data_IF_295751576379
#
_entry.id   IF_295751576379
#
_cell.length_a   1.000
_cell.length_b   1.000
_cell.length_c   1.000
_cell.angle_alpha   90.00
_cell.angle_beta   90.00
_cell.angle_gamma   90.00
#
_symmetry.space_group_name_H-M   'P 1'
#
loop_
_entity.id
_entity.type
_entity.pdbx_description
1 polymer ?
#
# COMPACT_ATOMS: atom_id res chain seq x y z
N UNK A 1 26.07 -8.05 -64.26
CA UNK A 1 26.15 -8.97 -62.97
C UNK A 1 26.32 -8.82 -61.73
N UNK A 2 25.83 -9.28 -60.99
CA UNK A 2 25.06 -10.67 -60.69
C UNK A 2 24.43 -10.34 -59.26
N UNK A 3 23.35 -10.92 -58.66
CA UNK A 3 22.70 -11.41 -57.73
C UNK A 3 23.56 -11.85 -56.49
N UNK A 4 22.71 -11.79 -55.37
CA UNK A 4 22.70 -12.50 -54.24
C UNK A 4 22.69 -12.14 -52.69
N UNK A 5 21.28 -11.99 -52.51
CA UNK A 5 19.78 -12.92 -51.77
C UNK A 5 20.42 -13.81 -50.57
N UNK A 6 20.06 -13.17 -49.29
CA UNK A 6 19.76 -14.43 -48.24
C UNK A 6 18.61 -13.30 -47.72
N UNK A 7 18.01 -13.32 -46.82
CA UNK A 7 17.10 -14.49 -45.59
C UNK A 7 17.87 -14.30 -44.26
N UNK A 8 17.28 -13.77 -43.16
CA UNK A 8 16.04 -15.46 -43.34
C UNK A 8 15.11 -13.91 -41.44
N UNK A 9 13.54 -13.36 -41.39
CA UNK A 9 12.93 -13.79 -40.67
C UNK A 9 13.09 -13.66 -39.02
N UNK A 10 11.95 -12.91 -37.99
CA UNK A 10 10.34 -13.44 -38.06
C UNK A 10 10.38 -11.83 -37.37
N UNK A 11 8.97 -11.31 -37.66
CA UNK A 11 8.11 -10.32 -36.77
C UNK A 11 7.16 -11.68 -36.53
N UNK A 12 6.55 -11.49 -35.23
CA UNK A 12 5.05 -12.02 -34.73
C UNK A 12 3.80 -11.18 -35.39
N UNK A 13 3.24 -11.61 -36.09
CA UNK A 13 1.60 -11.21 -36.08
C UNK A 13 1.22 -11.27 -35.08
N UNK A 14 0.64 -10.20 -34.23
CA UNK A 14 -0.23 -10.22 -33.81
C UNK A 14 -1.43 -9.93 -34.34
N UNK A 15 -2.35 -11.05 -34.77
CA UNK A 15 -3.56 -10.54 -35.22
C UNK A 15 -5.17 -10.82 -34.89
N UNK A 16 -5.08 -9.16 -34.89
CA UNK A 16 -6.62 -8.83 -34.40
C UNK A 16 -7.20 -9.22 -35.59
N UNK A 17 -8.07 -10.33 -35.01
CA UNK A 17 -9.13 -10.67 -36.24
C UNK A 17 -10.54 -10.28 -36.19
N UNK A 18 -10.50 -8.69 -36.41
CA UNK A 18 -11.57 -7.66 -36.60
C UNK A 18 -12.36 -8.67 -38.00
N UNK A 19 -13.24 -9.07 -37.30
CA UNK A 19 -14.34 -9.47 -37.93
C UNK A 19 -15.69 -8.80 -38.48
N UNK A 20 -15.97 -8.69 -39.97
CA UNK A 20 -16.36 -7.49 -40.67
C UNK A 20 -17.87 -6.97 -40.01
N UNK A 21 -18.10 -6.43 -38.93
CA UNK A 21 -18.95 -6.10 -38.72
C UNK A 21 -20.02 -5.28 -39.95
N UNK A 22 -21.10 -6.03 -40.61
CA UNK A 22 -21.58 -5.00 -41.70
C UNK A 22 -22.39 -3.61 -41.46
N UNK A 23 -21.61 -2.25 -41.88
CA UNK A 23 -22.18 -1.23 -41.69
C UNK A 23 -23.67 -1.36 -42.10
N UNK A 24 -24.94 -1.26 -41.31
CA UNK A 24 -26.06 -1.63 -41.14
C UNK A 24 -26.54 0.20 -41.62
N UNK A 25 -26.52 0.32 -42.62
CA UNK A 25 -27.71 1.37 -42.93
C UNK A 25 -28.88 1.57 -42.28
N UNK A 26 -29.06 1.52 -40.86
CA UNK A 26 -30.43 2.26 -40.80
C UNK A 26 -30.28 3.33 -39.96
N UNK A 27 -31.56 4.73 -40.79
CA UNK A 27 -31.58 5.65 -39.26
C UNK A 27 -31.63 5.56 -38.23
N UNK A 28 -30.69 5.60 -37.40
CA UNK A 28 -30.58 5.91 -35.60
C UNK A 28 -30.86 6.93 -35.57
N UNK A 29 -31.64 7.25 -35.02
CA UNK A 29 -32.48 8.15 -34.06
C UNK A 29 -31.12 8.96 -33.25
N UNK A 30 -30.77 10.55 -33.71
CA UNK A 30 -29.68 11.05 -33.32
C UNK A 30 -29.53 10.70 -31.48
N UNK A 31 -30.40 10.72 -31.09
CA UNK A 31 -30.52 10.76 -29.40
C UNK A 31 -30.07 9.19 -29.27
N UNK A 32 -30.18 7.81 -29.79
CA UNK A 32 -29.52 6.49 -29.88
C UNK A 32 -28.41 6.47 -29.81
N UNK A 33 -28.05 7.55 -30.64
CA UNK A 33 -26.50 7.52 -31.03
C UNK A 33 -25.66 7.89 -30.09
N UNK A 34 -26.46 8.84 -29.17
CA UNK A 34 -25.29 9.50 -28.14
C UNK A 34 -25.57 8.59 -26.84
N UNK A 35 -26.78 8.06 -26.80
CA UNK A 35 -26.44 7.24 -25.81
C UNK A 35 -25.20 6.03 -25.58
N UNK A 36 -25.41 5.16 -27.21
CA UNK A 36 -24.66 4.35 -27.33
C UNK A 36 -22.95 4.62 -27.15
N UNK A 37 -22.84 6.11 -27.68
CA UNK A 37 -21.58 6.98 -27.26
C UNK A 37 -21.36 7.28 -26.28
N UNK A 38 -21.96 7.35 -25.55
CA UNK A 38 -21.87 8.24 -23.98
C UNK A 38 -21.18 6.73 -23.13
N UNK A 39 -21.81 5.73 -23.19
CA UNK A 39 -21.31 4.29 -22.56
C UNK A 39 -19.66 3.88 -22.75
N UNK A 40 -19.16 4.39 -24.12
CA UNK A 40 -18.07 4.08 -24.52
C UNK A 40 -16.99 4.86 -23.63
N UNK A 41 -17.04 5.87 -22.81
CA UNK A 41 -16.14 6.97 -22.11
C UNK A 41 -16.14 6.52 -21.16
N UNK A 42 -16.78 5.84 -20.29
CA UNK A 42 -17.14 4.99 -19.01
C UNK A 42 -15.90 4.00 -18.72
N UNK A 43 -15.37 3.33 -20.05
CA UNK A 43 -13.94 2.51 -19.92
C UNK A 43 -13.14 2.83 -19.71
N UNK A 44 -12.69 3.82 -17.97
CA UNK A 44 -11.98 3.65 -17.41
C UNK A 44 -10.53 2.77 -17.56
N UNK A 45 -9.92 3.04 -18.26
CA UNK A 45 -8.63 1.88 -18.49
C UNK A 45 -7.76 2.09 -17.08
N UNK A 46 -8.06 1.08 -15.91
CA UNK A 46 -7.23 1.05 -14.86
C UNK A 46 -6.48 0.34 -14.84
N UNK A 47 -5.42 1.20 -14.84
CA UNK A 47 -3.72 0.24 -15.06
C UNK A 47 -3.74 -0.28 -13.39
N UNK A 48 -3.76 -1.88 -13.18
CA UNK A 48 -3.40 -1.97 -12.14
C UNK A 48 -1.83 -1.82 -12.39
N UNK A 49 -1.74 -1.43 -11.17
CA UNK A 49 -0.19 -1.12 -10.33
C UNK A 49 0.12 -2.08 -9.49
N UNK A 50 1.03 -2.79 -9.67
CA UNK A 50 1.60 -4.30 -9.09
C UNK A 50 2.77 -3.03 -8.10
N UNK A 51 2.52 -2.94 -7.07
CA UNK A 51 3.59 -2.20 -6.31
C UNK A 51 3.89 -3.06 -4.92
N UNK A 52 5.22 -3.92 -5.70
CA UNK A 52 5.85 -4.93 -4.81
C UNK A 52 6.87 -3.48 -3.56
N UNK A 53 5.56 -3.79 -2.36
CA UNK A 53 6.05 -3.59 -0.71
C UNK A 53 7.18 -4.87 -0.51
N UNK A 54 7.94 -4.84 -0.83
CA UNK A 54 9.24 -5.45 0.19
C UNK A 54 8.48 -5.79 1.45
N UNK A 55 8.25 -7.27 1.76
CA UNK A 55 7.94 -7.31 3.02
C UNK A 55 9.35 -7.55 3.78
N UNK A 56 9.29 -6.50 4.74
CA UNK A 56 10.66 -6.76 5.69
C UNK A 56 10.39 -7.56 7.19
N UNK A 57 11.35 -7.47 7.87
CA UNK A 57 11.44 -7.76 9.21
C UNK A 57 11.03 -7.18 9.82
N UNK A 58 10.00 -7.37 10.90
CA UNK A 58 9.09 -6.69 11.26
C UNK A 58 10.17 -5.56 12.71
N UNK A 59 9.73 -4.45 12.44
CA UNK A 59 11.02 -3.13 13.18
C UNK A 59 9.96 -3.09 15.02
N UNK A 60 10.99 -2.98 15.59
CA UNK A 60 10.59 -2.51 16.54
C UNK A 60 9.84 -0.68 16.75
N UNK A 61 8.50 -0.79 17.52
CA UNK A 61 8.21 0.69 17.46
C UNK A 61 7.78 1.16 18.87
N UNK A 62 8.28 2.43 19.56
CA UNK A 62 8.20 3.02 20.22
C UNK A 62 7.04 4.26 20.42
N UNK A 63 5.86 4.08 20.90
CA UNK A 63 5.02 5.03 20.81
C UNK A 63 5.00 5.55 22.22
N UNK A 64 4.92 6.84 22.14
CA UNK A 64 5.29 7.65 23.79
C UNK A 64 3.62 8.46 23.76
N UNK A 65 2.94 8.63 24.59
CA UNK A 65 1.86 9.24 25.01
C UNK A 65 2.32 10.03 26.37
N UNK A 66 2.44 11.65 26.13
CA UNK A 66 3.05 12.65 26.72
C UNK A 66 2.46 13.71 26.60
N UNK A 67 0.99 13.36 28.26
CA UNK A 67 0.42 14.76 28.19
C UNK A 67 1.07 15.61 29.25
N UNK A 68 0.72 16.41 29.04
CA UNK A 68 1.01 17.66 30.21
C UNK A 68 0.55 17.58 31.76
N UNK A 69 1.10 17.75 32.88
CA UNK A 69 0.70 17.41 34.30
C UNK A 69 0.29 15.96 34.55
N UNK A 70 0.87 15.12 33.68
CA UNK A 70 0.51 13.43 33.57
C UNK A 70 1.47 12.88 33.38
N UNK A 71 1.24 11.31 33.96
CA UNK A 71 2.57 10.59 33.61
C UNK A 71 3.03 9.86 32.59
N UNK A 72 3.70 9.43 31.96
CA UNK A 72 4.06 9.06 30.41
C UNK A 72 3.33 7.79 30.43
N UNK A 73 2.87 7.38 29.38
CA UNK A 73 2.84 5.47 29.10
C UNK A 73 3.41 6.25 26.89
N UNK A 74 4.13 4.55 27.27
CA UNK A 74 4.99 4.21 26.26
C UNK A 74 3.95 2.62 25.88
N UNK A 75 3.86 2.81 24.44
CA UNK A 75 3.92 1.51 23.41
C UNK A 75 4.57 1.08 23.07
N UNK A 76 4.74 -0.18 23.17
CA UNK A 76 6.19 -1.15 22.87
C UNK A 76 5.40 -2.10 21.31
N UNK A 77 5.36 -2.11 20.16
CA UNK A 77 5.07 -2.83 19.17
C UNK A 77 5.89 -3.01 18.05
N UNK A 78 5.78 -4.32 17.09
CA UNK A 78 6.49 -4.57 15.92
C UNK A 78 5.31 -4.16 14.88
N UNK A 79 6.22 -3.73 14.15
CA UNK A 79 5.56 -3.30 12.22
C UNK A 79 4.49 -4.32 12.01
N UNK A 80 3.59 -4.64 11.10
CA UNK A 80 3.33 -5.47 10.53
C UNK A 80 3.23 -5.27 9.05
N UNK A 81 3.51 -6.19 8.11
CA UNK A 81 3.20 -6.10 6.76
C UNK A 81 2.31 -5.73 6.02
N UNK A 82 1.64 -4.94 5.19
CA UNK A 82 0.65 -4.26 4.62
C UNK A 82 -0.20 -5.14 3.96
N UNK A 83 0.66 -6.11 3.74
CA UNK A 83 -0.62 -6.99 2.60
C UNK A 83 -1.14 -8.25 3.58
N UNK A 84 -0.74 -8.37 4.78
CA UNK A 84 -0.89 -9.40 5.77
C UNK A 84 -2.22 -8.85 6.72
N UNK A 85 -2.87 -9.03 7.18
CA UNK A 85 -4.14 -8.29 8.09
C UNK A 85 -4.01 -8.98 9.53
N UNK A 86 -2.49 -9.16 9.99
CA UNK A 86 -2.54 -10.06 11.17
C UNK A 86 -2.71 -8.94 12.42
N UNK A 87 -2.98 -9.80 13.73
CA UNK A 87 -2.98 -8.76 14.70
C UNK A 87 -1.74 -8.03 15.10
N UNK A 88 -1.59 -7.05 16.19
CA UNK A 88 -0.23 -5.99 16.48
C UNK A 88 0.36 -7.00 17.21
N UNK A 89 1.53 -6.99 16.62
CA UNK A 89 2.85 -8.15 18.06
C UNK A 89 3.30 -7.00 18.93
N UNK A 90 3.22 -7.29 20.25
CA UNK A 90 3.55 -6.51 21.45
C UNK A 90 4.69 -7.20 21.92
N UNK A 91 5.62 -5.91 22.31
CA UNK A 91 6.87 -6.22 23.42
C UNK A 91 7.04 -6.14 24.92
N UNK A 92 6.51 -7.60 25.46
CA UNK A 92 6.25 -7.86 26.56
C UNK A 92 7.02 -8.12 27.67
N UNK A 93 8.88 -7.99 27.07
CA UNK A 93 10.07 -8.17 28.22
C UNK A 93 10.65 -7.10 27.61
N UNK A 94 10.36 -6.34 27.65
CA UNK A 94 11.65 -4.99 27.60
C UNK A 94 11.43 -4.27 28.96
N UNK A 95 12.80 -3.77 29.08
CA UNK A 95 13.63 -2.81 30.30
C UNK A 95 13.32 -1.08 29.81
N UNK A 96 12.19 -0.73 29.83
CA UNK A 96 11.65 0.67 29.61
C UNK A 96 12.39 1.97 30.30
N UNK A 97 13.40 2.85 30.14
CA UNK A 97 13.62 3.56 31.49
C UNK A 97 13.42 4.93 30.18
N UNK A 98 12.88 5.90 30.87
CA UNK A 98 12.71 7.45 30.64
C UNK A 98 13.37 8.16 31.18
N UNK A 99 14.10 9.47 30.43
CA UNK A 99 15.17 10.35 30.83
C UNK A 99 14.47 11.39 30.49
N UNK A 100 14.48 12.61 31.00
CA UNK A 100 13.92 13.83 30.71
C UNK A 100 15.45 14.67 30.69
N UNK A 101 15.20 15.94 30.40
CA UNK A 101 16.27 16.90 29.87
C UNK A 101 16.95 17.54 31.33
N UNK A 102 16.64 17.42 32.33
CA UNK A 102 17.13 17.69 33.46
C UNK A 102 18.15 16.52 33.80
N UNK A 103 18.42 15.54 33.53
CA UNK A 103 18.80 14.02 33.80
C UNK A 103 18.36 13.22 34.98
N UNK A 104 16.78 13.32 35.16
CA UNK A 104 16.10 12.66 36.08
C UNK A 104 15.94 11.15 35.27
N UNK A 105 15.56 10.32 35.75
CA UNK A 105 15.20 8.85 35.19
C UNK A 105 14.21 8.12 35.73
N UNK A 106 13.49 7.37 34.83
CA UNK A 106 12.58 6.43 35.66
C UNK A 106 12.14 5.40 34.75
N UNK A 107 12.43 4.00 35.32
CA UNK A 107 11.88 2.72 34.94
C UNK A 107 10.10 2.62 35.05
N UNK A 108 9.93 1.93 33.77
CA UNK A 108 8.53 1.80 33.71
C UNK A 108 7.93 0.85 33.62
N UNK A 109 6.14 0.78 34.50
CA UNK A 109 6.12 0.04 34.98
C UNK A 109 5.54 -0.85 33.37
N UNK A 110 5.35 -2.37 33.17
CA UNK A 110 4.31 -3.06 32.29
C UNK A 110 3.37 -3.21 32.98
N UNK A 111 1.98 -3.28 31.85
CA UNK A 111 0.59 -3.21 32.40
C UNK A 111 -0.26 -3.88 31.14
N UNK A 112 0.78 -4.56 30.35
CA UNK A 112 -0.02 -6.02 29.36
C UNK A 112 -0.54 -4.48 27.89
N UNK A 113 -0.35 -5.88 26.79
CA UNK A 113 -0.13 -5.74 25.62
C UNK A 113 0.50 -4.84 25.11
N UNK A 114 1.69 -4.31 25.48
CA UNK A 114 3.03 -4.15 25.45
C UNK A 114 3.09 -2.04 25.85
N UNK A 115 2.03 -2.25 26.76
CA UNK A 115 2.20 -1.25 27.46
C UNK A 115 2.96 -0.73 28.69
N UNK A 116 3.87 0.23 28.98
CA UNK A 116 4.59 0.94 30.19
C UNK A 116 4.12 1.89 30.43
N UNK A 117 4.18 2.22 31.70
CA UNK A 117 3.38 3.61 32.09
C UNK A 117 4.94 3.89 33.53
N UNK A 118 4.44 4.89 33.34
CA UNK A 118 5.26 6.14 34.67
C UNK A 118 4.84 6.54 35.76
N UNK A 119 5.16 6.84 36.81
CA UNK A 119 4.75 6.80 38.12
C UNK A 119 5.31 8.54 38.12
N UNK A 120 6.35 8.75 37.92
CA UNK A 120 6.89 9.94 38.72
C UNK A 120 7.30 11.23 37.58
N UNK A 121 7.55 10.62 36.63
CA UNK A 121 8.08 11.96 35.14
C UNK A 121 6.85 12.59 34.89
N UNK A 122 6.05 13.19 34.77
CA UNK A 122 5.44 14.21 34.16
C UNK A 122 5.88 15.18 32.74
N UNK A 123 4.76 15.11 31.46
CA UNK A 123 5.20 15.24 30.33
C UNK A 123 4.93 17.52 30.32
#
# INVERSE_FOLDING_TARGET
MTKRKALAIIRKQNYIHMKRTRCLSGKLNAIAGIFIASTLILSSCEKVIDIDLNSSNPLLVAEGQITMDSTVCITLSYTSDYFNNEEAIFEENASVVLTNGNNDSETLDYFGNGLYKGNILLG
#
